data_IF_780381209153
#
_entry.id   IF_780381209153
#
_cell.length_a   1.000
_cell.length_b   1.000
_cell.length_c   1.000
_cell.angle_alpha   90.00
_cell.angle_beta   90.00
_cell.angle_gamma   90.00
#
_symmetry.space_group_name_H-M   'P 1'
#
loop_
_entity.id
_entity.type
_entity.pdbx_description
1 polymer ?
#
# COMPACT_ATOMS: atom_id res chain seq x y z
N UNK A 1 8.64 27.80 13.16
CA UNK A 1 8.28 27.86 12.42
C UNK A 1 9.73 27.31 10.94
N UNK A 2 9.47 25.95 10.87
CA UNK A 2 10.57 25.03 10.04
C UNK A 2 10.12 24.57 8.80
N UNK A 3 10.62 25.03 8.18
CA UNK A 3 10.46 24.75 6.56
C UNK A 3 10.07 23.66 6.29
N UNK A 4 8.99 22.73 5.73
CA UNK A 4 8.45 21.86 5.62
C UNK A 4 9.21 21.25 3.69
N UNK A 5 10.19 20.75 3.85
CA UNK A 5 11.39 20.81 2.26
C UNK A 5 10.98 18.97 2.76
N UNK A 6 9.46 18.59 1.92
CA UNK A 6 9.86 17.06 1.49
C UNK A 6 8.84 16.73 0.47
N UNK A 7 9.03 17.11 -0.68
CA UNK A 7 8.51 17.46 -1.89
C UNK A 7 9.48 16.63 -3.88
N UNK A 8 10.25 16.31 -2.97
CA UNK A 8 10.73 15.83 -4.28
C UNK A 8 11.33 13.92 -4.15
N UNK A 9 10.76 13.48 -3.12
CA UNK A 9 10.81 11.78 -3.66
C UNK A 9 9.82 11.77 -4.19
N UNK A 10 8.21 11.88 -3.91
CA UNK A 10 6.98 11.17 -4.37
C UNK A 10 6.60 11.32 -5.70
N UNK A 11 7.24 13.04 -6.46
CA UNK A 11 7.03 12.63 -7.84
C UNK A 11 8.35 11.87 -8.13
N UNK A 12 8.92 11.68 -8.32
CA UNK A 12 10.14 10.99 -8.62
C UNK A 12 9.91 9.94 -8.51
N UNK A 13 9.72 9.31 -7.68
CA UNK A 13 9.28 7.54 -7.59
C UNK A 13 7.74 7.24 -8.19
N UNK A 14 6.64 8.35 -8.46
CA UNK A 14 5.54 8.23 -9.30
C UNK A 14 5.98 8.06 -10.54
N UNK A 15 6.66 8.95 -10.86
CA UNK A 15 7.51 8.71 -12.20
C UNK A 15 8.03 7.58 -12.61
N UNK A 16 8.92 6.83 -12.27
CA UNK A 16 9.14 5.67 -11.93
C UNK A 16 8.66 4.67 -11.48
N UNK A 17 7.34 4.72 -11.25
CA UNK A 17 6.67 3.94 -10.68
C UNK A 17 6.20 3.37 -12.39
N UNK A 18 5.23 4.57 -12.62
CA UNK A 18 4.18 4.68 -13.74
C UNK A 18 5.21 3.98 -14.87
N UNK A 19 6.36 4.53 -15.41
CA UNK A 19 7.20 4.05 -15.76
C UNK A 19 7.73 2.63 -15.75
N UNK A 20 7.58 2.55 -14.79
CA UNK A 20 7.69 0.47 -14.72
C UNK A 20 6.56 -0.23 -14.56
N UNK A 21 5.49 0.03 -14.35
CA UNK A 21 4.23 -0.61 -15.03
C UNK A 21 3.81 -0.50 -16.45
N UNK A 22 4.15 0.96 -17.40
CA UNK A 22 4.36 0.75 -18.52
C UNK A 22 5.52 0.04 -19.12
N UNK A 23 6.27 -0.15 -18.55
CA UNK A 23 7.66 -1.11 -19.48
C UNK A 23 7.33 -2.50 -19.17
N UNK A 24 6.80 -2.79 -17.75
CA UNK A 24 6.36 -4.25 -17.52
C UNK A 24 5.62 -5.04 -18.15
N UNK A 25 5.44 -5.59 -19.19
CA UNK A 25 4.98 -6.69 -19.79
C UNK A 25 4.98 -7.57 -19.00
N UNK A 26 5.83 -8.00 -17.53
CA UNK A 26 6.32 -8.85 -16.91
C UNK A 26 5.20 -9.88 -16.45
N UNK A 27 5.33 -10.92 -16.89
CA UNK A 27 4.41 -12.13 -16.89
C UNK A 27 3.72 -12.41 -15.10
N UNK A 28 4.79 -12.04 -14.03
CA UNK A 28 4.67 -11.45 -12.86
C UNK A 28 3.47 -11.36 -12.50
N UNK A 29 2.96 -10.22 -12.89
CA UNK A 29 2.00 -8.88 -12.57
C UNK A 29 0.54 -10.00 -12.93
N UNK A 30 0.70 -11.40 -14.08
CA UNK A 30 -0.15 -12.36 -13.80
C UNK A 30 -0.65 -12.86 -12.99
N UNK A 31 0.07 -13.11 -11.82
CA UNK A 31 -0.15 -13.82 -10.95
C UNK A 31 -0.94 -13.17 -9.86
N UNK A 32 -0.60 -12.05 -9.68
CA UNK A 32 -1.46 -10.91 -8.15
C UNK A 32 -2.35 -9.73 -9.20
N UNK A 33 -3.66 -10.10 -8.62
CA UNK A 33 -5.16 -9.22 -9.38
C UNK A 33 -5.04 -8.96 -7.92
N UNK A 34 -4.31 -7.51 -7.82
CA UNK A 34 -5.04 -6.28 -7.00
C UNK A 34 -6.09 -6.18 -7.80
N UNK A 35 -6.76 -5.43 -6.37
CA UNK A 35 -8.67 -4.85 -6.49
C UNK A 35 -8.65 -4.17 -7.67
N UNK A 36 -9.67 -3.79 -9.04
CA UNK A 36 -9.64 -2.88 -10.16
C UNK A 36 -9.75 -1.54 -9.60
N UNK A 37 -10.42 -1.49 -8.81
CA UNK A 37 -10.49 -0.09 -8.14
C UNK A 37 -10.08 0.10 -6.59
N UNK A 38 -9.48 1.23 -6.44
CA UNK A 38 -9.05 1.68 -5.16
C UNK A 38 -10.27 1.78 -4.15
N UNK A 39 -10.18 1.23 -2.83
CA UNK A 39 -11.13 1.91 -2.47
C UNK A 39 -10.75 2.54 -0.98
N UNK A 40 -9.02 2.96 -1.30
CA UNK A 40 -7.96 3.50 -0.23
C UNK A 40 -7.80 4.70 -1.31
N UNK A 41 -6.97 5.90 -0.85
CA UNK A 41 -5.78 6.58 -1.05
C UNK A 41 -4.93 6.69 -0.51
N UNK A 42 -3.55 6.80 -1.09
CA UNK A 42 -2.18 7.11 -0.62
C UNK A 42 -2.25 5.22 -0.92
N UNK A 43 -1.10 5.04 -0.08
CA UNK A 43 -0.01 3.40 0.34
C UNK A 43 -0.97 2.51 1.00
N UNK A 44 -0.83 0.87 0.70
CA UNK A 44 -1.94 0.05 1.63
C UNK A 44 -0.94 -1.13 1.52
N UNK A 45 -0.60 -1.68 2.21
CA UNK A 45 -0.29 -3.24 2.67
C UNK A 45 -1.20 -4.21 2.61
N UNK A 46 -1.25 -5.20 1.31
CA UNK A 46 -1.87 -6.04 0.85
C UNK A 46 -1.23 -7.41 0.82
N UNK A 47 -1.93 -8.52 1.53
CA UNK A 47 -1.58 -9.59 2.27
C UNK A 47 -2.20 -10.46 0.98
N UNK A 48 -1.40 -10.56 0.13
CA UNK A 48 -2.17 -11.07 -1.50
C UNK A 48 -2.37 -12.58 -1.29
N UNK A 49 -1.77 -13.51 -0.64
CA UNK A 49 -2.32 -14.92 -0.61
C UNK A 49 -3.65 -15.37 0.05
N UNK A 50 -3.56 -14.23 1.47
CA UNK A 50 -5.55 -14.39 1.51
C UNK A 50 -6.34 -13.39 1.70
N UNK A 51 -5.93 -12.12 0.75
CA UNK A 51 -7.11 -11.56 -0.71
C UNK A 51 -7.27 -10.33 0.62
N UNK A 52 -6.79 -10.11 1.84
CA UNK A 52 -6.59 -9.25 3.14
C UNK A 52 -5.94 -8.25 2.91
N UNK A 53 -5.82 -6.85 3.58
CA UNK A 53 -5.32 -5.65 3.99
C UNK A 53 -4.83 -5.61 5.35
N UNK A 54 -3.73 -4.70 5.57
CA UNK A 54 -3.04 -4.35 6.43
C UNK A 54 -4.38 -3.71 7.12
N UNK A 55 -5.29 -3.46 8.41
CA UNK A 55 -6.01 -2.95 8.96
C UNK A 55 -5.89 -2.42 10.35
N UNK A 56 -6.11 -1.66 10.79
CA UNK A 56 -5.82 -1.26 12.41
C UNK A 56 -7.20 -1.12 13.02
N UNK A 57 -7.50 -1.88 14.24
CA UNK A 57 -8.30 -1.62 15.32
C UNK A 57 -7.71 -0.67 16.56
N UNK A 58 -8.64 0.11 17.16
CA UNK A 58 -7.84 0.99 18.31
C UNK A 58 -8.91 0.23 19.43
N UNK A 59 -8.45 -0.56 20.32
CA UNK A 59 -8.83 -0.97 21.57
C UNK A 59 -9.18 0.31 22.75
N UNK A 60 -10.39 0.07 23.01
CA UNK A 60 -10.52 1.07 23.88
C UNK A 60 -10.33 0.83 25.04
N UNK A 61 -10.74 -0.22 25.70
CA UNK A 61 -9.96 -0.82 26.63
C UNK A 61 -8.40 -0.59 27.10
N UNK A 62 -7.52 -0.98 26.60
CA UNK A 62 -6.39 -0.92 26.27
C UNK A 62 -5.27 0.10 26.08
N UNK A 63 -6.13 0.97 24.91
CA UNK A 63 -6.03 2.62 24.37
C UNK A 63 -4.36 1.96 23.48
N UNK A 64 -4.64 1.19 22.89
CA UNK A 64 -3.50 0.60 21.65
C UNK A 64 -3.94 0.48 20.46
N UNK A 65 -3.31 0.15 19.36
CA UNK A 65 -3.77 0.40 18.42
C UNK A 65 -3.10 -1.40 18.08
N UNK A 66 -4.10 -2.03 17.53
CA UNK A 66 -3.96 -3.20 17.40
C UNK A 66 -4.39 -3.93 16.08
N UNK A 67 -2.91 -4.13 15.24
CA UNK A 67 -2.69 -4.67 13.96
C UNK A 67 -4.33 -5.75 13.60
N UNK A 68 -4.89 -5.47 12.60
CA UNK A 68 -5.73 -6.39 12.14
C UNK A 68 -6.01 -6.77 10.57
N UNK A 69 -6.37 -8.01 10.29
CA UNK A 69 -6.69 -8.22 8.93
C UNK A 69 -8.49 -7.64 8.04
N UNK A 70 -8.44 -7.08 7.30
CA UNK A 70 -9.84 -6.37 6.44
C UNK A 70 -9.74 -6.99 5.16
N UNK A 71 -10.89 -7.13 4.98
CA UNK A 71 -11.66 -7.41 3.26
C UNK A 71 -11.49 -6.54 2.54
N UNK A 72 -11.91 -5.65 3.08
CA UNK A 72 -12.38 -4.02 2.54
C UNK A 72 -11.58 -3.02 2.92
N UNK A 73 -11.09 -2.42 1.07
CA UNK A 73 -9.87 -1.77 1.22
C UNK A 73 -10.05 -0.49 1.80
N UNK A 74 -11.37 0.37 1.68
CA UNK A 74 -11.97 0.95 2.69
C UNK A 74 -11.30 0.99 3.98
N UNK A 75 -11.00 -0.30 4.60
CA UNK A 75 -10.74 0.22 6.06
C UNK A 75 -9.68 -0.49 6.60
N UNK A 76 -8.17 -0.47 5.01
CA UNK A 76 -7.21 -0.89 5.57
C UNK A 76 -6.49 0.75 6.12
N UNK A 77 -5.35 0.13 6.66
CA UNK A 77 -3.89 1.46 7.18
C UNK A 77 -3.67 2.13 5.55
N UNK A 78 -4.03 3.29 5.72
CA UNK A 78 -3.45 4.10 4.85
C UNK A 78 -2.46 4.84 4.95
N UNK A 79 -1.30 4.41 4.48
CA UNK A 79 0.20 5.12 4.61
C UNK A 79 0.05 6.39 3.87
N UNK A 80 1.01 7.33 3.85
CA UNK A 80 1.24 8.64 2.96
C UNK A 80 2.80 8.49 2.30
N UNK A 81 3.37 7.37 2.71
CA UNK A 81 4.72 7.20 2.49
C UNK A 81 4.88 5.67 1.86
N UNK A 82 5.75 5.38 0.83
CA UNK A 82 6.26 4.36 0.88
C UNK A 82 7.02 3.23 2.04
N UNK A 83 7.45 4.18 2.53
CA UNK A 83 8.79 3.82 3.45
C UNK A 83 7.61 3.65 4.60
N UNK A 84 6.51 4.01 4.81
CA UNK A 84 6.37 3.98 6.33
C UNK A 84 5.48 2.27 6.11
N UNK A 85 4.67 2.46 4.82
CA UNK A 85 4.44 1.05 4.38
C UNK A 85 4.88 -0.36 3.97
N UNK A 86 6.50 0.30 3.56
CA UNK A 86 7.62 -1.18 3.90
C UNK A 86 7.79 -1.41 5.16
N UNK A 87 7.96 -0.30 6.02
CA UNK A 87 8.31 -0.84 7.64
C UNK A 87 7.42 -1.40 8.22
N UNK A 88 6.06 -1.48 7.75
CA UNK A 88 4.79 -2.07 8.32
C UNK A 88 4.87 -3.41 7.51
N UNK A 89 5.18 -3.52 6.43
CA UNK A 89 5.20 -4.70 5.50
C UNK A 89 5.72 -5.44 6.10
N UNK A 90 7.51 -5.45 6.61
CA UNK A 90 8.00 -6.00 7.15
C UNK A 90 7.83 -6.58 8.29
N UNK A 91 6.99 -6.36 9.33
CA UNK A 91 6.54 -6.70 10.69
C UNK A 91 5.84 -7.55 10.13
N UNK A 92 4.70 -7.97 9.27
CA UNK A 92 3.83 -8.81 8.86
C UNK A 92 4.71 -10.24 8.35
N UNK A 93 4.65 -11.00 9.64
CA UNK A 93 4.76 -12.39 8.90
C UNK A 93 4.25 -13.19 7.74
N UNK A 94 3.70 -12.96 6.89
CA UNK A 94 2.75 -12.76 5.61
C UNK A 94 3.56 -12.73 4.43
N UNK A 95 3.30 -13.01 3.30
CA UNK A 95 3.63 -12.32 1.99
C UNK A 95 2.90 -11.67 1.83
N UNK A 96 3.32 -9.85 1.58
CA UNK A 96 3.11 -8.40 1.41
C UNK A 96 3.40 -7.77 -0.40
N UNK A 97 2.39 -7.51 -0.49
CA UNK A 97 2.67 -5.97 -1.82
C UNK A 97 2.02 -5.01 -1.19
N UNK A 98 2.80 -3.81 -1.45
CA UNK A 98 2.22 -2.79 -1.27
C UNK A 98 1.47 -1.93 -2.45
N UNK A 99 0.24 -1.74 -2.11
CA UNK A 99 -0.50 -1.23 -3.07
C UNK A 99 -0.65 0.76 -3.01
N UNK A 100 -0.79 1.31 -4.26
CA UNK A 100 -0.40 2.23 -3.97
C UNK A 100 -1.79 3.07 -5.17
N UNK A 101 -3.18 4.01 -4.61
CA UNK A 101 -3.80 4.83 -5.69
C UNK A 101 -3.81 5.93 -4.97
N UNK A 102 -3.48 6.73 -6.20
CA UNK A 102 -3.49 8.20 -6.14
C UNK A 102 -4.82 8.91 -5.72
N UNK A 103 -6.21 8.70 -6.14
CA UNK A 103 -7.26 8.72 -5.56
C UNK A 103 -8.17 7.44 -5.15
N UNK A 104 -9.26 7.83 -4.62
CA UNK A 104 -10.39 7.00 -4.45
C UNK A 104 -11.29 6.46 -5.13
N UNK A 105 -11.61 5.02 -5.45
CA UNK A 105 -11.72 4.62 -6.89
C UNK A 105 -11.30 4.77 -8.17
N UNK A 106 -10.00 5.18 -8.03
CA UNK A 106 -9.00 5.48 -9.23
C UNK A 106 -8.14 4.09 -9.74
N UNK A 107 -7.29 4.17 -10.31
CA UNK A 107 -6.14 2.85 -10.68
C UNK A 107 -5.39 2.41 -9.26
N UNK A 108 -5.51 1.43 -9.10
CA UNK A 108 -4.22 0.56 -7.97
C UNK A 108 -3.14 0.37 -8.96
N UNK A 109 -2.02 0.49 -8.57
CA UNK A 109 -0.73 0.16 -8.87
C UNK A 109 0.29 -0.57 -7.66
N UNK A 110 0.88 -1.45 -8.17
CA UNK A 110 2.08 -2.33 -7.25
C UNK A 110 3.27 -1.95 -7.58
N UNK A 111 3.62 -1.57 -5.79
CA UNK A 111 4.74 -0.75 -5.45
C UNK A 111 6.09 -1.36 -5.21
N UNK A 112 5.54 -2.16 -4.44
CA UNK A 112 6.87 -3.23 -4.22
C UNK A 112 6.60 -5.08 -4.15
N UNK A 113 7.54 -5.48 -4.30
CA UNK A 113 7.35 -7.02 -4.18
C UNK A 113 7.95 -7.08 -3.24
N UNK A 114 7.75 -7.84 -1.76
CA UNK A 114 8.51 -8.29 -0.80
C UNK A 114 9.09 -9.59 -1.82
N UNK A 115 10.36 -10.03 -1.71
CA UNK A 115 10.70 -11.43 -1.95
C UNK A 115 10.87 -12.24 -0.74
#
# INVERSE_FOLDING_TARGET
MEHFRRHDGFGRWMTGAVARQMGRNDSRSRVFRPPPMAEFQGFVVWCYTQGVFLGQEFDRETDTITHCYVRNGAWAVQFDTFDDAVERAHEVHTPTLILFALERHGAVFITGTEQ
#
